data_IF_837387497886
#
_entry.id   IF_837387497886
#
_cell.length_a   1.000
_cell.length_b   1.000
_cell.length_c   1.000
_cell.angle_alpha   90.00
_cell.angle_beta   90.00
_cell.angle_gamma   90.00
#
_symmetry.space_group_name_H-M   'P 1'
#
loop_
_entity.id
_entity.type
_entity.pdbx_description
1 polymer ?
#
# COMPACT_ATOMS: atom_id res chain seq x y z
N UNK A 1 -10.87 -10.51 -8.25
CA UNK A 1 -12.44 -9.80 -7.42
C UNK A 1 -12.69 -9.97 -6.33
N UNK A 2 -12.35 -8.66 -5.56
CA UNK A 2 -12.45 -8.66 -4.30
C UNK A 2 -13.82 -8.54 -3.60
N UNK A 3 -13.93 -9.94 -3.15
CA UNK A 3 -15.81 -9.22 -2.49
C UNK A 3 -15.48 -9.05 -0.52
N UNK A 4 -16.28 -8.50 -0.65
CA UNK A 4 -16.45 -7.78 0.92
C UNK A 4 -18.73 -8.27 1.39
N UNK A 5 -17.88 -9.22 2.26
CA UNK A 5 -19.56 -9.83 2.74
C UNK A 5 -19.92 -8.46 3.94
N UNK A 6 -21.27 -7.55 4.09
CA UNK A 6 -21.31 -6.82 5.51
C UNK A 6 -22.40 -7.72 6.51
N UNK A 7 -21.91 -7.61 7.94
CA UNK A 7 -22.14 -8.25 8.72
C UNK A 7 -23.83 -7.34 8.79
N UNK A 8 -24.81 -7.64 9.94
CA UNK A 8 -25.81 -7.02 9.69
C UNK A 8 -25.62 -6.24 11.06
N UNK A 9 -24.63 -5.98 11.57
CA UNK A 9 -24.30 -4.78 12.82
C UNK A 9 -23.51 -3.88 12.53
N UNK A 10 -22.77 -4.35 11.25
CA UNK A 10 -22.08 -3.06 11.10
C UNK A 10 -21.81 -1.95 10.57
N UNK A 11 -21.67 -0.64 10.77
CA UNK A 11 -21.84 0.92 10.29
C UNK A 11 -21.66 0.89 8.24
N UNK A 12 -21.98 1.08 7.56
CA UNK A 12 -21.32 1.28 6.07
C UNK A 12 -20.36 2.03 6.20
N UNK A 13 -20.02 2.76 6.84
CA UNK A 13 -18.53 3.70 6.83
C UNK A 13 -17.60 2.52 7.28
N UNK A 14 -17.49 1.42 8.06
CA UNK A 14 -16.62 0.49 8.54
C UNK A 14 -16.50 -0.56 7.33
N UNK A 15 -17.40 -0.75 6.72
CA UNK A 15 -17.70 -1.90 5.67
C UNK A 15 -17.12 -1.44 4.41
N UNK A 16 -16.95 -0.11 4.26
CA UNK A 16 -16.37 0.96 2.89
C UNK A 16 -15.18 0.88 3.43
N UNK A 17 -14.65 1.03 4.43
CA UNK A 17 -13.57 1.45 4.92
C UNK A 17 -12.43 -0.01 4.33
N UNK A 18 -12.71 -1.23 5.27
CA UNK A 18 -12.19 -2.50 4.93
C UNK A 18 -12.44 -3.04 3.42
N UNK A 19 -13.18 -2.50 2.41
CA UNK A 19 -13.46 -2.41 1.36
C UNK A 19 -11.79 -1.60 0.66
N UNK A 20 -11.91 -0.34 1.02
CA UNK A 20 -10.98 0.47 0.31
C UNK A 20 -9.23 -0.39 0.65
N UNK A 21 -9.33 -0.62 2.13
CA UNK A 21 -7.90 -1.78 2.67
C UNK A 21 -7.64 -2.69 1.47
N UNK A 22 -8.93 -3.51 1.37
CA UNK A 22 -8.76 -4.75 0.69
C UNK A 22 -8.18 -4.48 -0.54
N UNK A 23 -9.42 -3.40 -1.48
CA UNK A 23 -8.41 -2.99 -2.74
C UNK A 23 -6.77 -2.78 -2.89
N UNK A 24 -6.48 -1.86 -1.81
CA UNK A 24 -5.35 -1.35 -1.48
C UNK A 24 -3.92 -2.57 -1.42
N UNK A 25 -4.46 -3.51 -0.85
CA UNK A 25 -3.95 -4.86 -0.26
C UNK A 25 -3.32 -5.53 -1.69
N UNK A 26 -4.54 -5.97 -2.47
CA UNK A 26 -4.63 -6.43 -3.51
C UNK A 26 -3.30 -5.92 -4.41
N UNK A 27 -3.08 -4.60 -4.53
CA UNK A 27 -2.29 -4.23 -5.77
C UNK A 27 -2.64 -3.61 -6.76
N UNK A 28 -4.22 -3.09 -7.13
CA UNK A 28 -5.02 -3.88 -8.38
C UNK A 28 -4.70 -2.29 -8.83
N UNK A 29 -4.95 -1.08 -8.35
CA UNK A 29 -4.73 0.24 -8.52
C UNK A 29 -2.92 0.55 -8.71
N UNK A 30 -2.55 -0.05 -8.04
CA UNK A 30 -0.96 0.16 -8.48
C UNK A 30 -0.27 -0.33 -9.57
N UNK A 31 -1.24 -1.79 -9.91
CA UNK A 31 -0.83 -2.39 -11.08
C UNK A 31 -1.49 -1.78 -12.57
N UNK A 32 -2.48 -1.36 -12.49
CA UNK A 32 -3.69 -0.40 -13.29
C UNK A 32 -2.35 0.79 -13.62
N UNK A 33 -1.79 1.29 -12.92
CA UNK A 33 -1.33 2.42 -12.93
C UNK A 33 0.76 2.08 -13.52
N UNK A 34 1.04 1.00 -13.21
CA UNK A 34 2.24 0.49 -13.50
C UNK A 34 1.98 -0.20 -14.90
N UNK A 35 0.40 -0.13 -15.52
CA UNK A 35 0.45 -0.85 -17.32
C UNK A 35 0.33 0.31 -18.72
N UNK A 36 -0.36 1.32 -17.48
CA UNK A 36 -0.80 2.43 -18.32
C UNK A 36 0.76 2.72 -19.09
N UNK A 37 1.84 2.65 -19.40
CA UNK A 37 3.10 3.44 -19.93
C UNK A 37 3.70 2.43 -19.83
N UNK A 38 4.61 1.94 -20.81
CA UNK A 38 5.72 1.22 -21.09
C UNK A 38 7.04 1.64 -20.13
N UNK A 39 7.33 0.66 -19.34
CA UNK A 39 8.58 1.07 -18.38
C UNK A 39 10.00 0.61 -19.09
N UNK A 40 10.77 1.27 -19.26
CA UNK A 40 12.30 0.56 -19.80
C UNK A 40 12.75 -0.39 -18.38
N UNK A 41 13.16 -1.51 -19.14
CA UNK A 41 13.59 -2.45 -17.58
C UNK A 41 14.64 -1.88 -16.54
N UNK A 42 15.56 -0.79 -17.39
CA UNK A 42 16.43 0.16 -16.24
C UNK A 42 15.96 0.87 -15.66
N UNK A 43 14.19 1.26 -15.48
CA UNK A 43 13.51 1.85 -14.49
C UNK A 43 12.98 1.10 -14.28
N UNK A 44 12.27 0.36 -13.95
CA UNK A 44 11.89 -0.96 -13.30
C UNK A 44 12.87 -0.96 -12.48
N UNK A 45 13.94 -1.77 -12.93
CA UNK A 45 14.99 -2.03 -11.78
C UNK A 45 15.17 -0.98 -10.63
N UNK A 46 15.20 0.59 -10.79
CA UNK A 46 15.28 1.66 -10.58
C UNK A 46 14.39 1.80 -9.28
N UNK A 47 12.98 1.64 -9.64
CA UNK A 47 11.71 1.56 -8.93
C UNK A 47 11.99 0.81 -8.19
N UNK A 48 12.16 -0.20 -8.37
CA UNK A 48 12.06 -1.69 -7.38
C UNK A 48 13.11 -1.41 -6.27
N UNK A 49 14.35 -1.36 -6.85
CA UNK A 49 15.40 -0.60 -5.08
C UNK A 49 15.07 0.19 -4.47
N UNK A 50 14.41 1.42 -5.30
CA UNK A 50 14.06 2.76 -4.02
C UNK A 50 12.74 2.22 -3.19
N UNK A 51 11.82 1.25 -4.07
CA UNK A 51 10.88 1.01 -3.09
C UNK A 51 11.30 0.54 -2.37
N UNK A 52 12.40 -0.70 -2.36
CA UNK A 52 12.73 -1.41 -0.94
C UNK A 52 13.43 -0.49 0.20
N UNK A 53 14.21 0.15 -0.63
CA UNK A 53 15.65 0.90 0.71
C UNK A 53 13.84 2.04 1.41
N UNK A 54 13.15 2.45 0.57
CA UNK A 54 11.92 3.31 1.73
C UNK A 54 11.02 1.96 2.15
N UNK A 55 11.04 1.10 2.08
CA UNK A 55 10.41 -0.04 3.08
C UNK A 55 11.29 -0.61 4.07
N UNK A 56 12.16 -0.26 3.83
CA UNK A 56 13.68 -0.35 4.79
C UNK A 56 13.29 0.60 6.09
N UNK A 57 13.72 2.23 5.48
CA UNK A 57 13.54 3.61 6.41
C UNK A 57 12.25 3.46 6.87
N UNK A 58 11.08 2.90 6.68
CA UNK A 58 9.84 2.96 7.43
C UNK A 58 9.76 1.75 8.31
N UNK A 59 10.38 0.81 8.02
CA UNK A 59 10.62 -0.11 9.08
C UNK A 59 11.46 0.06 10.14
N UNK A 60 12.74 0.69 9.92
CA UNK A 60 13.47 1.24 11.08
C UNK A 60 12.99 2.30 11.97
N UNK A 61 12.52 3.07 10.95
CA UNK A 61 11.65 4.40 11.93
C UNK A 61 10.48 3.55 12.38
N UNK A 62 10.22 2.38 12.36
CA UNK A 62 8.48 2.34 13.44
C UNK A 62 9.58 1.28 14.18
N UNK A 63 10.57 1.05 14.53
CA UNK A 63 11.53 -0.05 15.76
C UNK A 63 12.40 0.93 16.55
N UNK A 64 12.72 2.08 16.04
CA UNK A 64 13.20 3.70 16.51
C UNK A 64 11.96 4.32 17.73
N UNK A 65 12.22 4.74 18.96
CA UNK A 65 11.26 5.62 19.45
C UNK A 65 11.44 6.70 18.92
N UNK A 66 10.27 7.80 19.10
CA UNK A 66 10.48 9.04 18.52
C UNK A 66 11.25 9.72 19.04
N UNK A 67 12.13 10.78 18.84
CA UNK A 67 13.68 11.24 19.32
C UNK A 67 12.83 12.59 20.06
N UNK A 68 13.82 12.39 21.41
CA UNK A 68 12.74 12.90 22.75
C UNK A 68 13.01 14.50 22.18
N UNK A 69 11.76 15.57 22.04
CA UNK A 69 11.95 16.65 21.98
C UNK A 69 11.99 17.25 23.49
N UNK A 70 13.51 17.34 23.68
CA UNK A 70 13.42 18.31 25.17
C UNK A 70 13.68 19.64 24.68
#
# INVERSE_FOLDING_TARGET
MTTVRVKENEPFDVALRRFKRIMEKTGLLTELRAREFYEKPTWERKRKAAAAVKRQYRRLRNQTLPPKLY
#
